data_IF_639021058846
#
_entry.id   IF_639021058846
#
_cell.length_a   1.000
_cell.length_b   1.000
_cell.length_c   1.000
_cell.angle_alpha   90.00
_cell.angle_beta   90.00
_cell.angle_gamma   90.00
#
_symmetry.space_group_name_H-M   'P 1'
#
loop_
_entity.id
_entity.type
_entity.pdbx_description
1 polymer ?
#
# COMPACT_ATOMS: atom_id res chain seq x y z
N UNK A 1 -10.64 14.05 41.82
CA UNK A 1 -11.29 14.87 41.27
C UNK A 1 -11.31 15.23 39.54
N UNK A 2 -12.62 14.47 38.78
CA UNK A 2 -12.84 14.42 37.40
C UNK A 2 -11.60 14.13 36.19
N UNK A 3 -12.26 13.38 35.44
CA UNK A 3 -13.70 12.97 35.18
C UNK A 3 -13.33 11.87 33.95
N UNK A 4 -13.92 10.52 33.72
CA UNK A 4 -13.60 9.92 32.54
C UNK A 4 -14.54 10.34 31.48
N UNK A 5 -14.64 10.71 30.12
CA UNK A 5 -15.09 10.89 29.04
C UNK A 5 -14.86 10.97 28.09
N UNK A 6 -15.27 9.89 26.36
CA UNK A 6 -15.25 10.52 25.60
C UNK A 6 -14.22 10.36 24.21
N UNK A 7 -13.72 9.67 23.21
CA UNK A 7 -13.87 9.38 21.78
C UNK A 7 -14.31 8.46 21.57
N UNK A 8 -14.88 7.99 20.29
CA UNK A 8 -14.85 9.06 19.40
C UNK A 8 -16.14 9.83 18.68
N UNK A 9 -16.39 10.92 18.02
CA UNK A 9 -16.99 10.86 16.84
C UNK A 9 -16.58 12.20 16.05
N UNK A 10 -15.62 11.61 14.96
CA UNK A 10 -15.31 11.85 13.66
C UNK A 10 -14.65 10.75 13.13
N UNK A 11 -16.05 10.60 12.06
CA UNK A 11 -15.50 9.45 10.69
C UNK A 11 -17.18 9.13 9.88
N UNK A 12 -17.89 10.12 9.80
CA UNK A 12 -19.17 9.88 9.14
C UNK A 12 -19.49 11.61 8.54
N UNK A 13 -18.88 11.94 7.15
CA UNK A 13 -19.50 12.54 6.10
C UNK A 13 -18.71 12.75 4.85
N UNK A 14 -18.63 11.89 4.61
CA UNK A 14 -18.08 12.30 2.56
C UNK A 14 -19.25 11.20 1.88
N UNK A 15 -20.41 11.30 2.08
CA UNK A 15 -21.40 10.33 0.61
C UNK A 15 -22.86 10.83 0.76
N UNK A 16 -23.01 12.17 0.62
CA UNK A 16 -24.15 12.38 -0.27
C UNK A 16 -24.22 13.47 -0.82
N UNK A 17 -23.60 13.64 -2.10
CA UNK A 17 -23.63 14.92 -3.05
C UNK A 17 -23.80 14.61 -4.11
N UNK A 18 -23.22 13.48 -4.91
CA UNK A 18 -23.43 13.12 -5.78
C UNK A 18 -24.50 12.43 -6.82
N UNK A 19 -25.16 11.62 -5.90
CA UNK A 19 -26.43 10.58 -6.64
C UNK A 19 -28.20 11.93 -6.81
N UNK A 20 -27.81 13.32 -6.80
CA UNK A 20 -28.96 13.92 -6.65
C UNK A 20 -29.74 14.77 -8.22
N UNK A 21 -28.78 14.56 -9.15
CA UNK A 21 -29.03 15.09 -10.40
C UNK A 21 -29.39 14.41 -11.73
N UNK A 22 -30.04 13.06 -11.40
CA UNK A 22 -30.15 12.94 -12.76
C UNK A 22 -31.10 11.46 -12.90
N UNK A 23 -32.03 11.96 -12.48
CA UNK A 23 -33.49 11.67 -12.35
C UNK A 23 -34.74 13.02 -12.33
N UNK A 24 -35.74 12.50 -13.28
CA UNK A 24 -36.71 13.53 -13.26
C UNK A 24 -36.76 14.79 -13.94
N UNK A 25 -36.98 14.61 -15.32
CA UNK A 25 -37.11 15.85 -16.21
C UNK A 25 -37.59 15.61 -17.88
N UNK A 26 -39.00 14.99 -17.57
CA UNK A 26 -39.91 14.61 -19.08
C UNK A 26 -39.83 14.94 -20.63
N UNK A 27 -40.22 13.97 -21.01
CA UNK A 27 -41.35 13.49 -21.62
C UNK A 27 -41.64 14.24 -21.67
N UNK A 28 -42.47 14.53 -23.43
CA UNK A 28 -43.39 14.85 -24.59
C UNK A 28 -43.23 15.18 -25.42
N UNK A 29 -43.69 14.27 -26.71
CA UNK A 29 -43.41 15.29 -28.18
C UNK A 29 -42.89 14.56 -28.97
N UNK A 30 -43.69 13.73 -29.97
CA UNK A 30 -43.08 13.27 -31.20
C UNK A 30 -42.95 14.16 -32.19
N UNK A 31 -42.52 14.35 -33.38
CA UNK A 31 -43.68 13.54 -34.44
C UNK A 31 -42.45 12.87 -35.25
N UNK A 32 -43.51 11.66 -35.59
CA UNK A 32 -42.56 10.84 -36.45
C UNK A 32 -42.30 11.36 -37.55
N UNK A 33 -40.83 11.12 -38.42
CA UNK A 33 -41.06 10.79 -39.96
C UNK A 33 -39.21 9.95 -39.94
N UNK A 34 -39.76 8.73 -40.72
CA UNK A 34 -38.88 7.98 -41.76
C UNK A 34 -37.43 7.14 -41.06
N UNK A 35 -38.07 5.63 -41.25
CA UNK A 35 -36.69 4.91 -40.72
C UNK A 35 -35.50 4.90 -42.30
N UNK A 36 -34.25 5.37 -41.56
CA UNK A 36 -33.11 4.61 -42.08
C UNK A 36 -33.26 2.85 -42.54
N UNK A 37 -33.54 2.85 -43.40
CA UNK A 37 -33.02 1.62 -43.96
C UNK A 37 -31.82 1.23 -43.66
N UNK A 38 -31.20 0.24 -42.85
CA UNK A 38 -30.31 -0.56 -42.71
C UNK A 38 -29.66 -1.18 -44.18
N UNK A 39 -29.00 -0.11 -44.85
CA UNK A 39 -28.28 -0.75 -46.05
C UNK A 39 -27.03 -0.97 -45.81
N UNK A 40 -26.77 -2.60 -45.27
CA UNK A 40 -25.79 -3.34 -45.04
C UNK A 40 -24.92 -3.15 -46.25
N UNK A 41 -24.12 -1.72 -46.08
CA UNK A 41 -22.87 -2.31 -47.23
C UNK A 41 -21.92 -3.38 -46.72
N UNK A 42 -21.77 -4.85 -46.74
CA UNK A 42 -21.05 -5.43 -46.60
C UNK A 42 -20.00 -5.11 -48.28
N UNK A 43 -18.80 -4.24 -47.57
CA UNK A 43 -17.53 -4.23 -48.46
C UNK A 43 -16.49 -3.78 -47.39
N UNK A 44 -16.08 -4.47 -46.37
CA UNK A 44 -15.02 -4.07 -46.27
C UNK A 44 -13.79 -4.19 -47.68
N UNK A 45 -13.08 -2.70 -47.86
CA UNK A 45 -11.92 -2.52 -48.33
C UNK A 45 -11.08 -3.07 -47.89
N UNK A 46 -10.39 -4.49 -49.00
CA UNK A 46 -9.30 -4.63 -48.23
C UNK A 46 -7.73 -3.74 -48.05
N UNK A 47 -7.68 -4.02 -47.19
CA UNK A 47 -6.46 -3.73 -46.62
C UNK A 47 -4.77 -3.51 -47.33
N UNK A 48 -4.21 -2.78 -47.70
CA UNK A 48 -3.48 -2.17 -48.63
C UNK A 48 -1.71 -3.50 -48.80
N UNK A 49 -2.04 -3.76 -47.50
CA UNK A 49 -0.51 -5.07 -46.92
C UNK A 49 -0.99 -6.24 -47.27
N UNK A 50 -1.94 -6.84 -47.67
CA UNK A 50 -2.23 -7.95 -49.00
C UNK A 50 -2.44 -7.93 -50.49
N UNK A 51 -2.04 -7.03 -51.22
CA UNK A 51 -2.20 -6.78 -52.48
C UNK A 51 -0.71 -7.13 -53.51
N UNK A 52 0.53 -7.29 -52.95
CA UNK A 52 1.29 -7.99 -53.36
C UNK A 52 1.92 -9.12 -54.54
N UNK A 53 0.62 -9.69 -55.15
CA UNK A 53 0.60 -10.70 -56.17
C UNK A 53 -1.08 -11.18 -57.12
N UNK A 54 -0.76 -9.69 -57.59
CA UNK A 54 -1.68 -9.58 -58.58
C UNK A 54 -1.25 -8.94 -59.54
N UNK A 55 -0.68 -9.20 -60.69
CA UNK A 55 0.09 -8.20 -61.66
C UNK A 55 -1.15 -7.22 -62.25
N UNK A 56 -0.70 -6.14 -62.34
CA UNK A 56 -1.45 -4.63 -62.99
C UNK A 56 -1.59 -5.19 -64.34
N UNK A 57 -2.99 -6.12 -64.98
CA UNK A 57 -3.47 -6.51 -66.46
C UNK A 57 -3.00 -5.16 -66.88
N UNK A 58 -2.10 -5.19 -68.30
CA UNK A 58 -2.05 -4.37 -69.39
C UNK A 58 -2.50 -3.57 -69.61
N UNK A 59 -1.92 -1.73 -69.59
CA UNK A 59 -2.86 -1.29 -70.06
C UNK A 59 -3.37 -1.40 -71.69
N UNK A 60 -4.85 -1.68 -71.07
CA UNK A 60 -5.69 -1.42 -72.69
C UNK A 60 -5.75 -0.12 -73.71
N UNK A 61 -4.58 -0.62 -74.88
CA UNK A 61 -4.57 0.31 -75.47
C UNK A 61 -5.76 0.96 -76.14
N UNK A 62 -6.62 1.75 -75.79
CA UNK A 62 -7.55 2.57 -75.89
C UNK A 62 -7.11 3.79 -77.28
N UNK A 63 -6.44 3.63 -77.96
CA UNK A 63 -6.08 4.04 -79.47
C UNK A 63 -7.77 4.00 -80.51
N UNK A 64 -8.43 4.79 -80.84
CA UNK A 64 -9.59 4.85 -81.23
C UNK A 64 -10.96 5.12 -81.18
N UNK A 65 -11.12 5.78 -81.84
CA UNK A 65 -12.76 7.19 -81.48
C UNK A 65 -13.68 6.09 -80.73
N UNK A 66 -14.32 5.03 -80.45
CA UNK A 66 -14.96 4.53 -79.48
C UNK A 66 -14.52 2.95 -78.80
N UNK A 67 -13.57 3.07 -78.64
CA UNK A 67 -12.78 1.52 -78.29
C UNK A 67 -12.47 0.46 -79.19
N UNK A 68 -13.77 0.80 -80.16
CA UNK A 68 -13.84 -0.38 -81.47
C UNK A 68 -12.44 -0.65 -82.38
N UNK A 69 -10.59 0.03 -82.16
CA UNK A 69 -9.80 -0.09 -82.74
C UNK A 69 -9.47 0.51 -84.08
N UNK A 70 -11.08 1.52 -84.41
CA UNK A 70 -10.88 2.17 -85.46
C UNK A 70 -10.09 3.14 -85.61
N UNK A 71 -8.68 3.38 -86.05
CA UNK A 71 -8.02 4.64 -86.11
C UNK A 71 -8.79 5.72 -85.99
N UNK A 72 -8.55 7.00 -85.71
CA UNK A 72 -8.85 8.37 -86.29
C UNK A 72 -8.83 8.83 -88.38
N UNK A 73 -8.24 7.79 -88.33
CA UNK A 73 -8.08 8.20 -90.05
C UNK A 73 -8.71 7.47 -91.13
N UNK A 74 -9.95 6.29 -90.32
CA UNK A 74 -11.11 5.49 -91.02
C UNK A 74 -11.86 6.23 -90.52
N UNK A 75 -12.35 6.86 -89.46
CA UNK A 75 -13.46 7.21 -89.11
C UNK A 75 -13.68 8.15 -90.21
N UNK A 76 -12.41 9.40 -90.54
CA UNK A 76 -12.63 10.57 -91.64
C UNK A 76 -13.82 10.52 -92.40
N UNK A 77 -13.25 8.97 -93.63
CA UNK A 77 -14.00 8.78 -95.08
C UNK A 77 -15.38 8.06 -94.36
N UNK A 78 -15.43 7.60 -93.60
CA UNK A 78 -16.83 7.00 -93.20
C UNK A 78 -18.31 7.90 -92.60
N UNK A 79 -17.63 9.24 -92.01
CA UNK A 79 -17.64 10.10 -91.35
C UNK A 79 -18.52 10.95 -92.22
N UNK A 80 -17.69 11.10 -93.52
CA UNK A 80 -17.47 12.08 -95.06
C UNK A 80 -18.43 10.87 -95.70
N UNK A 81 -18.68 10.26 -96.14
CA UNK A 81 -19.37 9.21 -96.93
C UNK A 81 -20.89 9.42 -96.25
N UNK A 82 -21.39 9.13 -94.53
CA UNK A 82 -22.62 8.88 -94.50
C UNK A 82 -22.89 10.59 -94.26
N UNK A 83 -22.14 11.79 -94.03
CA UNK A 83 -22.83 12.76 -93.54
C UNK A 83 -23.00 13.12 -95.07
N UNK A 84 -22.73 12.98 -96.15
CA UNK A 84 -23.19 13.86 -97.59
C UNK A 84 -24.43 13.34 -97.74
N UNK A 85 -24.87 11.80 -97.92
CA UNK A 85 -26.31 11.91 -98.42
C UNK A 85 -27.08 12.85 -97.15
N UNK A 86 -26.91 12.53 -96.23
CA UNK A 86 -28.05 13.25 -95.06
C UNK A 86 -28.17 14.63 -95.12
N UNK A 87 -26.69 15.45 -95.60
CA UNK A 87 -27.36 16.74 -96.33
C UNK A 87 -27.79 16.72 -97.62
N UNK A 88 -27.77 15.93 -98.56
CA UNK A 88 -28.02 16.00 -99.74
C UNK A 88 -29.83 15.58 -100.17
N UNK A 89 -30.10 14.88 -99.06
CA UNK A 89 -31.37 14.36 -99.05
C UNK A 89 -32.32 15.07 -98.24
N UNK A 90 -31.78 16.22 -97.79
CA UNK A 90 -32.21 17.07 -96.79
C UNK A 90 -32.79 16.37 -95.09
N UNK A 91 -32.85 15.25 -95.23
CA UNK A 91 -32.97 14.50 -94.11
C UNK A 91 -32.11 15.16 -92.78
N UNK A 92 -31.70 15.73 -92.50
CA UNK A 92 -31.57 17.00 -91.75
C UNK A 92 -30.68 18.31 -92.01
N UNK A 93 -31.98 19.68 -92.08
CA UNK A 93 -31.62 20.80 -92.07
C UNK A 93 -30.69 21.32 -91.64
N UNK A 94 -30.04 21.75 -91.82
CA UNK A 94 -28.65 23.03 -91.41
C UNK A 94 -29.33 24.31 -91.06
N UNK A 95 -29.78 24.04 -89.74
CA UNK A 95 -30.73 25.27 -89.00
C UNK A 95 -29.31 26.09 -88.39
N UNK A 96 -29.72 27.00 -87.30
CA UNK A 96 -29.06 27.99 -86.28
C UNK A 96 -29.15 26.86 -84.69
N UNK A 97 -29.92 26.11 -84.88
CA UNK A 97 -29.81 25.18 -83.86
C UNK A 97 -28.60 24.08 -84.20
N UNK A 98 -28.21 23.41 -85.58
CA UNK A 98 -27.21 23.07 -85.53
C UNK A 98 -26.02 23.36 -85.22
N UNK A 99 -26.14 25.13 -85.73
CA UNK A 99 -24.63 25.61 -85.33
C UNK A 99 -24.39 25.66 -83.47
N UNK A 100 -25.68 25.78 -82.60
CA UNK A 100 -25.78 25.65 -81.47
C UNK A 100 -25.09 24.23 -81.32
N UNK A 101 -25.24 23.30 -81.66
CA UNK A 101 -25.33 22.13 -81.07
C UNK A 101 -23.64 21.77 -81.75
N UNK A 102 -23.03 22.13 -82.64
CA UNK A 102 -21.68 21.93 -82.69
C UNK A 102 -21.19 22.91 -81.51
N UNK A 103 -21.15 23.78 -81.50
CA UNK A 103 -20.70 24.36 -80.07
C UNK A 103 -20.89 23.88 -78.95
N UNK A 104 -21.90 22.85 -78.69
CA UNK A 104 -22.18 22.22 -77.68
C UNK A 104 -21.36 21.49 -77.40
N UNK A 105 -21.12 20.31 -78.79
CA UNK A 105 -20.15 19.18 -78.78
C UNK A 105 -18.78 19.99 -78.60
N UNK A 106 -18.65 20.92 -79.20
CA UNK A 106 -17.16 20.98 -79.01
C UNK A 106 -17.03 21.73 -77.66
N UNK A 107 -18.07 22.00 -77.16
CA UNK A 107 -17.75 22.52 -75.29
C UNK A 107 -17.41 21.41 -74.61
N UNK A 108 -18.08 20.14 -75.04
CA UNK A 108 -18.31 18.97 -74.63
C UNK A 108 -16.75 18.16 -74.18
N UNK A 109 -16.11 18.18 -75.39
CA UNK A 109 -14.99 17.58 -75.80
C UNK A 109 -13.72 18.46 -75.42
N UNK A 110 -14.13 20.04 -74.99
CA UNK A 110 -13.21 20.60 -74.70
C UNK A 110 -13.28 20.70 -73.09
N UNK A 111 -14.70 20.66 -72.73
CA UNK A 111 -14.48 19.36 -71.32
C UNK A 111 -14.25 18.49 -70.66
N UNK A 112 -14.31 17.11 -71.48
CA UNK A 112 -13.19 16.37 -71.07
C UNK A 112 -12.34 16.32 -71.42
N UNK A 113 -11.42 17.38 -72.05
CA UNK A 113 -10.07 17.53 -72.64
C UNK A 113 -9.26 18.42 -71.60
N UNK A 114 -9.71 19.12 -71.50
CA UNK A 114 -8.97 20.09 -70.24
C UNK A 114 -9.55 20.35 -68.92
N UNK A 115 -11.07 20.21 -68.75
CA UNK A 115 -12.01 20.12 -68.01
C UNK A 115 -11.55 18.70 -66.84
N UNK A 116 -11.58 17.26 -67.71
CA UNK A 116 -11.59 15.98 -67.07
C UNK A 116 -10.46 15.81 -65.94
N UNK A 117 -9.44 16.39 -66.64
CA UNK A 117 -8.51 15.74 -65.79
C UNK A 117 -8.69 16.96 -63.97
N UNK A 118 -8.74 18.13 -63.82
CA UNK A 118 -9.11 18.73 -63.18
C UNK A 118 -10.35 17.89 -62.16
N UNK A 119 -11.46 17.06 -62.96
CA UNK A 119 -12.63 17.02 -62.52
C UNK A 119 -12.11 15.87 -61.88
N UNK A 120 -11.56 14.57 -62.73
CA UNK A 120 -10.91 13.56 -61.97
C UNK A 120 -9.95 13.52 -60.46
N UNK A 121 -8.72 14.77 -60.38
CA UNK A 121 -8.00 14.99 -59.31
C UNK A 121 -8.95 15.25 -58.37
N UNK A 122 -10.02 16.43 -58.31
CA UNK A 122 -10.87 16.62 -57.18
C UNK A 122 -11.69 15.42 -56.96
N UNK A 123 -12.07 14.93 -57.32
CA UNK A 123 -12.87 13.06 -57.60
C UNK A 123 -11.90 12.12 -56.03
N UNK A 124 -10.99 12.05 -57.09
CA UNK A 124 -9.99 11.44 -56.63
C UNK A 124 -9.23 11.86 -55.01
N UNK A 125 -9.13 12.87 -54.90
CA UNK A 125 -8.81 13.57 -53.50
C UNK A 125 -9.77 13.25 -52.94
N UNK A 126 -11.13 13.68 -53.32
CA UNK A 126 -11.80 13.37 -52.37
C UNK A 126 -12.22 11.73 -51.84
N UNK A 127 -12.24 10.68 -52.93
CA UNK A 127 -12.02 9.65 -52.51
C UNK A 127 -11.12 9.15 -51.53
N UNK A 128 -9.54 9.50 -51.82
CA UNK A 128 -8.96 9.40 -50.80
C UNK A 128 -9.13 9.80 -49.61
N UNK A 129 -9.49 11.38 -49.14
CA UNK A 129 -10.20 11.95 -48.08
C UNK A 129 -10.77 10.84 -47.55
N UNK A 130 -12.16 10.68 -48.19
CA UNK A 130 -13.42 9.75 -47.66
C UNK A 130 -12.03 8.63 -46.61
N UNK A 131 -11.25 7.40 -47.37
CA UNK A 131 -10.75 6.10 -47.43
C UNK A 131 -9.82 6.93 -45.62
N UNK A 132 -9.26 8.00 -45.80
CA UNK A 132 -8.27 8.21 -44.92
C UNK A 132 -9.14 9.00 -43.55
N UNK A 133 -10.39 9.75 -43.69
CA UNK A 133 -11.19 9.89 -42.62
C UNK A 133 -11.78 8.39 -41.88
N UNK A 134 -12.30 7.20 -42.57
CA UNK A 134 -13.11 6.15 -42.72
C UNK A 134 -11.36 5.20 -41.93
N UNK A 135 -10.43 5.23 -42.33
CA UNK A 135 -8.89 4.39 -41.40
C UNK A 135 -9.24 5.51 -40.12
N UNK A 136 -8.61 6.76 -39.78
CA UNK A 136 -8.96 7.23 -38.35
C UNK A 136 -9.63 7.03 -37.66
N UNK A 137 -11.13 6.76 -38.02
CA UNK A 137 -12.47 6.68 -37.52
C UNK A 137 -12.33 5.47 -36.91
N UNK A 138 -11.90 4.06 -37.73
CA UNK A 138 -12.00 2.99 -37.39
C UNK A 138 -10.86 2.59 -36.61
N UNK A 139 -9.59 2.92 -36.63
CA UNK A 139 -8.20 3.51 -35.84
C UNK A 139 -8.81 4.11 -33.83
N UNK A 140 -9.71 4.75 -33.82
CA UNK A 140 -10.38 5.23 -32.88
C UNK A 140 -11.02 4.27 -32.18
N UNK A 141 -11.68 3.49 -33.40
CA UNK A 141 -12.52 2.50 -32.39
C UNK A 141 -12.06 1.38 -31.66
N UNK A 142 -10.75 1.10 -32.53
CA UNK A 142 -9.86 -0.12 -32.41
C UNK A 142 -9.48 0.44 -31.06
N UNK A 143 -8.70 1.54 -31.11
CA UNK A 143 -8.28 2.17 -29.46
C UNK A 143 -9.07 2.01 -28.46
N UNK A 144 -10.54 2.37 -28.66
CA UNK A 144 -11.35 2.46 -27.49
C UNK A 144 -12.42 0.76 -27.13
N UNK A 145 -11.84 -0.14 -28.22
CA UNK A 145 -12.33 -1.61 -27.85
C UNK A 145 -10.78 -1.96 -27.01
N UNK A 146 -9.86 -1.64 -27.49
CA UNK A 146 -8.58 -2.08 -26.53
C UNK A 146 -8.75 -1.52 -25.16
N UNK A 147 -9.23 -0.41 -24.92
CA UNK A 147 -9.14 -0.01 -23.69
C UNK A 147 -10.00 -0.19 -22.93
N UNK A 148 -11.73 -0.98 -23.43
CA UNK A 148 -12.44 -1.69 -22.64
C UNK A 148 -11.82 -2.73 -22.61
N UNK A 149 -11.10 -3.61 -23.74
CA UNK A 149 -10.64 -4.77 -23.23
C UNK A 149 -9.58 -4.96 -21.85
N UNK A 150 -8.62 -3.79 -21.53
CA UNK A 150 -8.10 -3.49 -20.68
C UNK A 150 -8.77 -3.76 -19.57
N UNK A 151 -9.60 -2.54 -19.51
CA UNK A 151 -10.54 -2.57 -18.17
C UNK A 151 -11.41 -3.97 -18.19
N UNK A 152 -11.77 -4.77 -18.55
CA UNK A 152 -12.22 -5.87 -18.47
C UNK A 152 -11.55 -6.88 -18.17
N UNK A 153 -10.08 -6.98 -18.30
CA UNK A 153 -9.26 -7.47 -18.21
C UNK A 153 -8.74 -7.59 -16.88
N UNK A 154 -8.55 -6.37 -15.98
CA UNK A 154 -8.51 -5.68 -14.61
C UNK A 154 -9.19 -5.99 -13.78
N UNK A 155 -10.77 -5.87 -14.54
CA UNK A 155 -11.82 -6.08 -13.34
C UNK A 155 -12.40 -7.86 -13.63
N UNK A 156 -11.58 -8.54 -14.35
CA UNK A 156 -11.65 -9.81 -14.31
C UNK A 156 -10.89 -10.47 -12.91
N UNK A 157 -10.12 -9.73 -12.29
CA UNK A 157 -9.30 -10.05 -11.34
C UNK A 157 -9.62 -9.92 -10.24
N UNK A 158 -10.44 -9.06 -9.99
CA UNK A 158 -11.02 -8.16 -9.05
C UNK A 158 -11.70 -9.24 -7.85
N UNK A 159 -12.22 -10.25 -8.41
CA UNK A 159 -13.48 -11.20 -7.14
C UNK A 159 -11.70 -12.11 -6.57
N UNK A 160 -10.74 -12.61 -7.60
CA UNK A 160 -9.81 -12.95 -7.05
C UNK A 160 -8.95 -12.71 -6.26
N UNK A 161 -9.13 -10.74 -6.06
CA UNK A 161 -8.15 -10.21 -5.02
C UNK A 161 -9.77 -9.67 -4.36
N UNK A 162 -10.57 -9.88 -4.04
CA UNK A 162 -11.68 -10.31 -3.20
C UNK A 162 -11.11 -11.26 -2.21
N UNK A 163 -11.36 -12.36 -2.38
CA UNK A 163 -10.75 -13.70 -2.28
C UNK A 163 -9.93 -13.66 -1.33
N UNK A 164 -8.40 -13.25 -1.86
CA UNK A 164 -7.43 -13.57 -1.71
C UNK A 164 -7.36 -12.41 -0.40
N UNK A 165 -8.13 -11.25 -0.30
CA UNK A 165 -8.50 -9.87 0.69
C UNK A 165 -9.10 -10.70 2.08
N UNK A 166 -10.34 -11.15 1.89
CA UNK A 166 -10.66 -12.20 2.79
C UNK A 166 -9.72 -13.54 3.25
N UNK A 167 -9.47 -14.10 2.71
CA UNK A 167 -8.40 -15.20 3.45
C UNK A 167 -7.24 -14.42 3.76
N UNK A 168 -6.87 -13.25 3.63
CA UNK A 168 -5.69 -12.82 4.29
C UNK A 168 -6.39 -12.00 6.03
N UNK A 169 -7.65 -11.52 5.65
CA UNK A 169 -8.25 -11.40 6.94
C UNK A 169 -8.61 -12.21 8.14
N UNK A 170 -9.07 -13.59 7.38
CA UNK A 170 -9.21 -14.86 8.29
C UNK A 170 -7.80 -14.89 9.21
N UNK A 171 -6.64 -15.45 8.05
CA UNK A 171 -5.86 -15.30 8.84
C UNK A 171 -4.90 -14.58 9.76
N UNK A 172 -5.38 -13.17 9.60
CA UNK A 172 -4.79 -11.86 10.05
C UNK A 172 -5.96 -12.22 11.80
N UNK A 173 -7.23 -12.79 11.83
CA UNK A 173 -8.23 -12.47 12.86
C UNK A 173 -7.52 -14.19 13.57
N UNK A 174 -6.57 -14.57 12.92
CA UNK A 174 -6.28 -15.78 13.69
C UNK A 174 -5.06 -15.50 14.60
N UNK A 175 -4.15 -15.17 13.77
CA UNK A 175 -2.83 -14.52 14.12
C UNK A 175 -3.14 -13.49 15.44
N UNK A 176 -4.41 -12.42 15.66
CA UNK A 176 -4.18 -11.64 16.01
C UNK A 176 -4.99 -12.81 17.36
N UNK A 177 -6.22 -13.45 17.50
CA UNK A 177 -6.57 -14.26 18.61
C UNK A 177 -5.22 -15.09 19.06
N UNK A 178 -4.30 -15.79 18.29
CA UNK A 178 -3.14 -16.25 18.84
C UNK A 178 -2.37 -15.13 19.81
N UNK A 179 -1.89 -13.89 18.99
CA UNK A 179 -0.84 -13.12 19.89
C UNK A 179 -1.68 -12.23 21.09
N UNK A 180 -3.55 -12.24 21.14
CA UNK A 180 -4.06 -12.14 22.10
C UNK A 180 -3.93 -13.44 23.16
N UNK A 181 -3.64 -14.45 23.16
CA UNK A 181 -3.44 -15.67 23.99
C UNK A 181 -1.52 -15.02 24.77
N UNK A 182 -1.29 -14.83 24.03
CA UNK A 182 0.59 -15.29 24.28
C UNK A 182 0.75 -13.90 25.65
N UNK A 183 0.25 -12.60 24.47
CA UNK A 183 0.17 -10.88 25.43
C UNK A 183 0.07 -11.01 26.52
N UNK A 184 -1.06 -11.64 27.05
CA UNK A 184 -0.99 -11.47 28.38
C UNK A 184 -0.05 -12.74 29.11
N UNK A 185 -0.06 -13.32 29.36
CA UNK A 185 1.53 -14.48 29.30
C UNK A 185 2.53 -13.73 29.72
N UNK A 186 3.28 -12.99 28.16
CA UNK A 186 3.85 -12.17 28.41
C UNK A 186 4.37 -10.55 29.35
N UNK A 187 3.29 -10.07 29.10
CA UNK A 187 3.00 -8.56 29.91
C UNK A 187 2.94 -9.34 31.62
N UNK A 188 2.49 -10.63 32.09
CA UNK A 188 2.69 -11.20 33.45
C UNK A 188 4.48 -11.75 33.87
N UNK A 189 4.68 -12.39 32.89
CA UNK A 189 6.10 -12.74 33.14
C UNK A 189 6.78 -11.35 33.01
N UNK A 190 6.43 -10.17 32.61
CA UNK A 190 7.91 -9.07 32.55
C UNK A 190 7.44 -8.51 33.83
N UNK A 191 5.74 -8.25 34.69
CA UNK A 191 5.97 -8.10 36.10
C UNK A 191 6.53 -9.02 36.94
N UNK A 192 6.44 -10.19 37.35
CA UNK A 192 7.18 -10.74 37.93
C UNK A 192 8.59 -10.65 37.67
N UNK A 193 9.07 -10.72 36.48
CA UNK A 193 10.46 -10.46 36.30
C UNK A 193 11.11 -9.54 37.43
N UNK A 194 10.56 -8.24 37.18
CA UNK A 194 10.58 -7.03 37.26
C UNK A 194 10.57 -7.00 39.00
N UNK A 195 9.31 -7.21 39.59
CA UNK A 195 9.10 -7.67 41.32
C UNK A 195 10.53 -8.72 41.41
N UNK A 196 10.83 -10.01 40.93
CA UNK A 196 11.90 -10.76 41.42
C UNK A 196 13.55 -9.74 41.40
N UNK A 197 13.65 -8.78 40.56
CA UNK A 197 14.61 -8.30 40.50
C UNK A 197 14.76 -7.51 41.68
N UNK A 198 13.35 -6.39 42.06
CA UNK A 198 13.02 -5.50 43.05
C UNK A 198 13.75 -6.12 44.22
N UNK A 199 12.68 -7.39 44.72
CA UNK A 199 13.60 -8.73 45.86
C UNK A 199 14.90 -8.36 46.20
N UNK A 200 15.60 -8.73 44.90
CA UNK A 200 17.13 -9.32 44.90
C UNK A 200 18.06 -8.01 45.16
N UNK A 201 17.27 -6.76 44.99
CA UNK A 201 18.16 -5.04 45.07
C UNK A 201 17.66 -5.51 46.76
N UNK A 202 16.62 -5.66 47.01
CA UNK A 202 16.50 -5.25 48.17
C UNK A 202 16.89 -6.30 49.23
N UNK A 203 17.31 -7.51 49.10
CA UNK A 203 17.89 -8.55 49.86
C UNK A 203 19.05 -7.91 49.85
N UNK A 204 19.97 -7.44 48.47
CA UNK A 204 21.41 -6.99 48.32
C UNK A 204 21.64 -6.15 49.55
N UNK A 205 20.89 -5.00 49.32
CA UNK A 205 20.52 -3.27 50.52
C UNK A 205 20.77 -3.88 51.60
N UNK A 206 19.66 -4.70 51.79
CA UNK A 206 19.20 -5.42 53.42
C UNK A 206 20.41 -6.03 54.42
N UNK A 207 21.64 -7.13 53.15
CA UNK A 207 22.57 -7.30 53.99
C UNK A 207 23.64 -6.50 54.15
N UNK A 208 23.80 -5.74 53.19
CA UNK A 208 24.87 -4.68 53.20
C UNK A 208 24.11 -3.57 54.84
N UNK A 209 23.36 -3.27 54.64
CA UNK A 209 22.64 -2.79 55.67
C UNK A 209 23.01 -3.46 56.80
N UNK A 210 22.48 -4.53 57.29
CA UNK A 210 22.49 -5.86 58.12
C UNK A 210 24.09 -5.73 58.59
N UNK A 211 25.33 -5.98 57.07
CA UNK A 211 26.86 -6.54 57.86
C UNK A 211 27.19 -4.47 58.45
N UNK A 212 26.70 -3.29 57.73
CA UNK A 212 27.20 -1.96 58.21
C UNK A 212 26.80 -2.08 60.00
N UNK A 213 25.58 -2.08 60.47
CA UNK A 213 25.20 -2.81 61.28
C UNK A 213 25.63 -3.50 62.75
N UNK A 214 25.96 -4.51 62.08
CA UNK A 214 26.81 -5.16 63.13
C UNK A 214 28.55 -4.89 63.08
N UNK A 215 28.77 -4.18 61.98
CA UNK A 215 30.14 -3.88 62.41
C UNK A 215 30.09 -2.47 63.13
N UNK A 216 28.81 -1.43 63.22
CA UNK A 216 28.84 -0.49 64.19
C UNK A 216 29.01 -0.68 65.54
N UNK A 217 27.64 -1.82 65.37
CA UNK A 217 27.28 -1.99 67.02
C UNK A 217 28.63 -2.96 67.60
N UNK A 218 29.74 -3.97 66.81
CA UNK A 218 30.97 -4.31 67.10
C UNK A 218 31.13 -3.22 67.36
N UNK A 219 31.60 -2.34 66.50
CA UNK A 219 32.79 -1.18 66.96
C UNK A 219 32.66 -0.43 68.31
N UNK A 220 31.42 -0.06 68.28
CA UNK A 220 30.81 0.59 69.53
C UNK A 220 30.64 -0.43 70.88
N UNK A 221 30.72 -1.59 70.70
CA UNK A 221 31.07 -2.80 71.99
C UNK A 221 32.43 -3.01 72.32
N UNK A 222 33.43 -3.46 71.74
CA UNK A 222 34.68 -3.06 71.42
C UNK A 222 35.27 -1.98 72.00
N UNK A 223 34.90 -0.88 71.95
CA UNK A 223 34.98 0.70 72.05
C UNK A 223 34.78 0.77 73.89
N UNK A 224 33.55 0.51 74.19
CA UNK A 224 33.71 0.22 75.15
C UNK A 224 33.70 -0.62 76.27
N UNK A 225 33.91 -1.88 75.79
CA UNK A 225 35.44 -2.77 76.21
C UNK A 225 36.60 -1.91 77.18
N UNK A 226 36.66 -1.64 75.82
CA UNK A 226 38.17 -1.00 76.28
C UNK A 226 38.18 0.16 77.06
N UNK A 227 37.02 0.70 76.68
CA UNK A 227 37.10 2.26 77.75
C UNK A 227 36.53 1.63 78.97
N UNK A 228 36.52 0.82 79.38
CA UNK A 228 35.80 0.00 80.86
C UNK A 228 36.90 -0.70 81.74
N UNK A 229 37.71 -1.70 81.10
CA UNK A 229 38.69 -2.78 81.21
C UNK A 229 39.77 -2.15 81.49
N UNK A 230 40.61 -1.83 82.46
CA UNK A 230 42.14 -1.71 82.67
C UNK A 230 43.26 -3.48 82.25
N UNK A 231 42.48 -4.31 82.43
CA UNK A 231 42.99 -5.46 81.84
C UNK A 231 43.32 -5.56 80.71
N UNK A 232 42.42 -5.37 79.81
CA UNK A 232 42.27 -5.17 78.48
C UNK A 232 43.05 -3.85 77.69
N UNK A 233 43.23 -2.89 78.33
CA UNK A 233 44.34 -1.65 77.86
C UNK A 233 45.19 -2.15 78.28
N UNK A 234 46.06 -2.66 79.40
CA UNK A 234 47.20 -3.14 79.77
C UNK A 234 47.69 -4.02 78.51
N UNK A 235 46.54 -5.12 78.52
CA UNK A 235 47.08 -6.16 77.35
C UNK A 235 47.31 -6.27 76.39
N UNK A 236 46.69 -4.88 75.45
CA UNK A 236 47.02 -4.30 74.53
C UNK A 236 48.43 -3.18 74.25
N UNK A 237 48.27 -2.36 75.23
CA UNK A 237 49.70 -2.08 75.63
C UNK A 237 50.84 -2.70 75.29
N UNK A 238 51.23 -4.20 76.17
CA UNK A 238 51.71 -5.04 76.16
C UNK A 238 51.88 -5.75 74.79
N UNK A 239 50.86 -5.74 73.98
CA UNK A 239 50.66 -6.59 72.90
C UNK A 239 51.61 -5.93 71.66
N UNK A 240 51.15 -4.28 71.80
CA UNK A 240 51.81 -3.22 71.05
C UNK A 240 53.14 -3.29 71.24
N UNK A 241 53.90 -3.43 72.64
CA UNK A 241 54.99 -3.27 72.61
C UNK A 241 55.84 -4.33 72.11
N UNK A 242 55.47 -5.42 72.57
CA UNK A 242 56.04 -6.67 71.64
C UNK A 242 55.90 -6.83 70.15
N UNK A 243 54.73 -6.43 69.75
CA UNK A 243 54.80 -6.46 68.31
C UNK A 243 55.84 -5.45 67.66
N UNK A 244 56.40 -4.15 68.46
CA UNK A 244 57.38 -3.15 68.05
C UNK A 244 58.60 -3.69 68.36
N UNK A 245 58.81 -4.61 69.23
CA UNK A 245 60.40 -5.30 69.64
C UNK A 245 60.66 -6.18 68.34
N UNK A 246 59.59 -6.54 67.11
CA UNK A 246 59.82 -7.78 66.02
C UNK A 246 59.59 -9.23 67.07
N UNK A 247 58.78 -9.00 68.22
CA UNK A 247 58.20 -10.40 68.67
C UNK A 247 57.30 -11.17 67.66
N UNK A 248 56.88 -12.19 67.32
CA UNK A 248 56.24 -12.79 66.70
C UNK A 248 54.80 -12.49 67.45
N UNK A 249 53.50 -11.59 67.01
CA UNK A 249 52.89 -10.99 67.73
C UNK A 249 51.66 -11.82 68.55
N UNK A 250 51.98 -12.15 69.65
CA UNK A 250 50.83 -13.11 70.31
C UNK A 250 49.05 -12.08 69.82
N UNK A 251 48.28 -12.89 70.44
CA UNK A 251 47.29 -12.81 69.90
C UNK A 251 46.69 -11.26 70.17
N UNK A 252 45.97 -10.53 68.98
CA UNK A 252 45.63 -9.37 69.24
C UNK A 252 44.60 -8.72 70.01
N UNK A 253 44.69 -8.26 71.61
CA UNK A 253 43.14 -8.46 71.85
C UNK A 253 42.44 -7.53 71.91
N UNK A 254 42.66 -6.79 70.74
CA UNK A 254 41.16 -6.29 70.24
C UNK A 254 40.33 -7.19 69.06
N UNK A 255 41.22 -7.80 68.31
CA UNK A 255 40.78 -8.77 67.16
C UNK A 255 40.24 -9.74 68.26
N UNK A 256 40.89 -10.36 69.26
CA UNK A 256 39.92 -11.40 70.30
C UNK A 256 39.09 -10.58 70.31
N UNK A 257 38.88 -9.31 71.26
CA UNK A 257 37.74 -9.22 71.50
C UNK A 257 36.43 -8.75 70.13
N UNK A 258 36.89 -8.21 69.05
CA UNK A 258 35.59 -8.24 67.87
C UNK A 258 35.34 -9.96 67.44
N UNK A 259 35.80 -10.66 67.51
CA UNK A 259 35.97 -12.37 67.29
C UNK A 259 35.37 -12.86 68.68
N UNK A 260 35.36 -12.70 69.68
CA UNK A 260 34.33 -12.64 70.46
C UNK A 260 33.05 -12.09 70.68
N UNK A 261 32.93 -10.63 70.73
CA UNK A 261 32.08 -10.34 70.27
C UNK A 261 30.93 -10.81 68.71
N UNK A 262 31.26 -11.37 67.48
CA UNK A 262 30.41 -12.16 66.73
C UNK A 262 30.47 -13.58 66.99
N UNK A 263 30.94 -14.05 67.74
CA UNK A 263 30.83 -15.62 68.67
C UNK A 263 29.79 -15.40 69.61
N UNK A 264 29.72 -14.78 70.46
CA UNK A 264 28.26 -14.18 71.41
C UNK A 264 27.42 -13.78 70.82
N UNK A 265 27.27 -12.87 69.61
CA UNK A 265 25.87 -12.48 68.91
C UNK A 265 25.79 -14.05 67.99
N UNK A 266 26.63 -14.29 67.42
CA UNK A 266 26.59 -15.60 66.50
C UNK A 266 25.60 -16.79 67.55
N UNK A 267 25.90 -17.12 68.67
CA UNK A 267 25.37 -17.71 69.98
C UNK A 267 24.18 -17.41 70.59
N UNK A 268 23.64 -15.79 70.60
CA UNK A 268 22.64 -15.37 70.86
C UNK A 268 21.53 -15.32 70.01
N UNK A 269 21.77 -15.15 68.71
CA UNK A 269 21.07 -15.57 66.99
C UNK A 269 20.24 -16.93 66.84
N UNK A 270 21.40 -18.07 67.40
CA UNK A 270 20.80 -19.41 67.82
C UNK A 270 20.15 -19.99 68.59
N UNK A 271 20.03 -18.91 69.97
CA UNK A 271 18.68 -18.98 70.84
C UNK A 271 17.73 -18.11 70.80
N UNK A 272 17.59 -16.87 70.07
CA UNK A 272 16.77 -16.38 69.59
C UNK A 272 15.64 -17.00 68.68
N UNK A 273 14.62 -17.45 69.15
CA UNK A 273 13.70 -17.76 67.58
C UNK A 273 12.56 -16.49 67.19
N UNK A 274 13.30 -15.57 67.69
CA UNK A 274 12.42 -14.10 67.51
C UNK A 274 12.12 -13.93 65.67
N UNK A 275 11.19 -14.21 65.44
CA UNK A 275 11.10 -14.26 64.10
C UNK A 275 10.69 -12.70 64.06
N UNK A 276 10.23 -12.33 65.18
CA UNK A 276 9.45 -10.26 64.60
C UNK A 276 9.99 -9.77 63.87
N UNK A 277 11.35 -9.79 64.24
CA UNK A 277 12.46 -8.48 62.92
C UNK A 277 12.19 -9.40 61.87
N UNK A 278 12.10 -10.40 61.28
CA UNK A 278 11.93 -10.94 60.25
C UNK A 278 10.96 -10.94 59.68
N UNK A 279 9.99 -10.98 60.56
CA UNK A 279 8.20 -10.43 59.89
C UNK A 279 7.99 -9.14 59.83
N UNK A 280 8.48 -8.53 60.23
CA UNK A 280 8.10 -6.71 60.47
C UNK A 280 9.00 -6.60 59.13
N UNK A 281 10.38 -7.01 58.73
CA UNK A 281 10.87 -6.52 57.54
C UNK A 281 10.34 -7.09 56.28
N UNK A 282 9.61 -8.43 56.61
CA UNK A 282 8.65 -9.19 55.43
C UNK A 282 7.56 -8.08 55.03
N UNK A 283 6.85 -7.67 56.08
CA UNK A 283 5.81 -7.20 56.05
C UNK A 283 5.89 -5.70 55.21
N UNK A 284 6.83 -5.02 55.94
CA UNK A 284 7.77 -3.82 54.77
C UNK A 284 8.08 -3.62 53.57
N UNK A 285 8.52 -5.12 53.24
CA UNK A 285 8.97 -5.35 52.03
C UNK A 285 7.44 -5.45 51.22
N UNK A 286 6.65 -6.95 51.78
CA UNK A 286 4.85 -6.82 50.98
C UNK A 286 4.54 -5.56 50.75
N UNK A 287 4.57 -4.60 51.71
CA UNK A 287 4.04 -3.03 51.29
C UNK A 287 4.82 -2.42 50.56
N UNK A 288 5.56 -2.23 50.17
CA UNK A 288 6.70 -1.71 49.41
C UNK A 288 6.30 -2.77 47.77
N UNK A 289 6.08 -3.59 47.55
CA UNK A 289 5.95 -4.15 46.70
C UNK A 289 4.18 -3.94 46.26
N UNK A 290 3.14 -4.23 47.11
CA UNK A 290 2.30 -3.42 46.81
C UNK A 290 1.98 -2.18 46.53
N UNK A 291 2.79 -1.15 46.95
CA UNK A 291 2.66 0.04 46.57
C UNK A 291 3.39 0.00 44.65
N UNK A 292 4.23 -0.65 44.80
CA UNK A 292 4.64 -0.67 43.14
C UNK A 292 3.59 -1.52 42.58
N UNK A 293 3.10 -2.85 42.85
CA UNK A 293 1.92 -3.39 42.41
C UNK A 293 0.82 -2.76 41.87
N UNK A 294 0.44 -1.12 42.48
CA UNK A 294 -0.70 0.06 42.47
C UNK A 294 -0.22 0.85 41.44
N UNK A 295 1.13 1.31 41.40
CA UNK A 295 1.06 2.31 40.52
C UNK A 295 1.52 1.42 39.47
N UNK A 296 2.20 0.53 39.08
CA UNK A 296 2.26 0.04 37.76
C UNK A 296 1.40 -0.50 37.27
N UNK A 297 0.34 -0.80 38.03
CA UNK A 297 -0.73 -1.54 37.37
C UNK A 297 -0.70 -3.23 37.58
N UNK A 298 0.07 -3.64 38.49
CA UNK A 298 0.50 -4.95 37.86
C UNK A 298 -1.10 -5.96 38.76
N UNK A 299 -1.08 -7.16 38.10
CA UNK A 299 -2.53 -8.04 37.31
C UNK A 299 -2.31 -8.82 38.79
N UNK A 300 -1.82 -9.03 40.12
CA UNK A 300 -1.90 -9.45 41.31
C UNK A 300 -1.37 -8.54 42.20
N UNK A 301 -2.08 -8.28 43.67
CA UNK A 301 -1.01 -8.20 44.89
C UNK A 301 -0.92 -8.93 45.95
N UNK A 302 0.13 -8.93 46.76
CA UNK A 302 0.28 -9.82 47.65
C UNK A 302 -0.16 -9.23 49.31
N UNK A 303 -0.89 -10.47 49.51
CA UNK A 303 -1.55 -10.90 50.91
C UNK A 303 -0.32 -10.57 51.85
N UNK A 304 -1.41 -11.04 53.21
CA UNK A 304 -0.46 -10.57 54.58
C UNK A 304 0.65 -11.63 54.36
N UNK A 305 0.42 -12.58 53.91
CA UNK A 305 1.27 -13.91 54.14
C UNK A 305 2.55 -13.52 52.85
N UNK A 306 2.20 -13.00 52.08
CA UNK A 306 3.32 -12.74 51.16
C UNK A 306 2.82 -13.87 49.76
N UNK A 307 1.68 -13.67 49.90
CA UNK A 307 1.40 -14.90 49.07
C UNK A 307 0.55 -13.84 47.43
N UNK A 308 1.07 -13.97 46.15
CA UNK A 308 0.17 -13.73 45.30
C UNK A 308 -1.17 -13.42 45.10
N UNK A 309 -1.80 -12.69 45.29
CA UNK A 309 -3.53 -12.95 44.47
C UNK A 309 -4.02 -12.34 43.54
N UNK A 310 -3.91 -12.39 42.40
CA UNK A 310 -4.72 -11.96 41.04
C UNK A 310 -5.80 -10.73 41.65
N UNK A 311 -5.61 -9.69 41.23
CA UNK A 311 -6.98 -8.48 41.49
C UNK A 311 -7.96 -8.98 40.06
N UNK A 312 -9.30 -9.38 40.52
CA UNK A 312 -10.15 -9.36 39.87
C UNK A 312 -10.84 -7.66 39.59
#
# INVERSE_FOLDING_TARGET
>A
VVSVAAIPKMLRAASSNVVRRAALGASRGAPACHGSHVLSFHSSSRREEEASETAPAAPASKGGLFGTGLSEWFALPIGITAAVPIIKFDWYVVNEETQLAAVFIAFCVALYSQGGDAIYKSLDESAQTILKEHHEAEDKVIAALEQKLEFLQANKGQVEHFEAINALREDAYKNLNAAGAVKPQHDFKVQVEKMLNMIAAEEASNTEKAKTTLMEAATADVTSQFSSTKALKKAALDSAIDSIKGGAGGSDPVKDAFVKFFKTKAADAKKSSDDSEEKAAKAALIAKLNGVAKNEGFFFEFDAAGAPKMKV
#
